data_IF_675402210113
#
_entry.id   IF_675402210113
#
_cell.length_a   1.000
_cell.length_b   1.000
_cell.length_c   1.000
_cell.angle_alpha   90.00
_cell.angle_beta   90.00
_cell.angle_gamma   90.00
#
_symmetry.space_group_name_H-M   'P 1'
#
loop_
_entity.id
_entity.type
_entity.pdbx_description
1 polymer ?
#
# COMPACT_ATOMS: atom_id res chain seq x y z
N UNK A 1 -9.41 -10.87 3.11
CA UNK A 1 -10.65 -10.45 2.26
C UNK A 1 -11.96 -10.55 3.33
N UNK A 2 -12.10 -11.41 4.02
CA UNK A 2 -13.25 -11.99 4.94
C UNK A 2 -13.93 -10.54 5.28
N UNK A 3 -13.00 -9.41 5.94
CA UNK A 3 -13.25 -8.10 6.56
C UNK A 3 -14.47 -7.30 5.44
N UNK A 4 -14.01 -7.77 4.54
CA UNK A 4 -14.95 -6.46 3.27
C UNK A 4 -16.00 -7.34 2.82
N UNK A 5 -16.42 -8.82 3.00
CA UNK A 5 -17.89 -9.82 2.64
C UNK A 5 -18.58 -9.57 2.99
N UNK A 6 -18.64 -8.81 4.80
CA UNK A 6 -20.07 -8.32 5.20
C UNK A 6 -20.44 -7.09 5.62
N UNK A 7 -20.02 -6.11 5.42
CA UNK A 7 -20.13 -4.95 5.91
C UNK A 7 -19.84 -3.88 4.69
N UNK A 8 -21.44 -3.72 4.17
CA UNK A 8 -21.22 -2.71 2.43
C UNK A 8 -20.72 -1.36 2.71
N UNK A 9 -20.30 -1.05 4.02
CA UNK A 9 -18.78 0.56 3.82
C UNK A 9 -17.73 0.24 4.53
N UNK A 10 -16.71 0.82 4.18
CA UNK A 10 -15.41 0.65 4.43
C UNK A 10 -15.71 1.60 5.93
N UNK A 11 -14.72 0.79 7.30
CA UNK A 11 -14.26 1.54 8.21
C UNK A 11 -13.11 1.73 8.61
N UNK A 12 -12.78 2.54 9.25
CA UNK A 12 -11.50 3.06 9.71
C UNK A 12 -10.76 2.26 10.36
N UNK A 13 -11.55 1.20 11.66
CA UNK A 13 -10.84 0.22 12.56
C UNK A 13 -10.36 -1.08 12.09
N UNK A 14 -10.53 -1.00 10.95
CA UNK A 14 -9.36 -2.25 9.97
C UNK A 14 -7.82 -1.72 9.94
N UNK A 15 -7.52 -0.54 10.55
CA UNK A 15 -6.47 -0.17 10.60
C UNK A 15 -6.17 0.08 12.08
N UNK A 16 -6.82 -0.24 12.72
CA UNK A 16 -6.45 0.71 14.50
C UNK A 16 -7.62 0.98 14.95
N UNK A 17 -7.75 1.27 16.51
CA UNK A 17 -9.29 1.70 16.61
C UNK A 17 -9.27 3.06 16.83
N UNK A 18 -8.20 3.48 16.99
CA UNK A 18 -7.36 4.96 16.71
C UNK A 18 -7.37 5.19 15.06
N UNK A 19 -8.17 5.15 14.35
CA UNK A 19 -7.35 5.05 12.74
C UNK A 19 -8.78 6.45 12.51
N UNK A 20 -9.81 5.97 13.35
CA UNK A 20 -11.08 7.05 12.80
C UNK A 20 -10.36 9.19 13.41
N UNK A 21 -9.83 8.61 14.34
CA UNK A 21 -9.32 9.97 14.72
C UNK A 21 -8.28 10.45 14.37
N UNK A 22 -7.32 9.70 13.84
CA UNK A 22 -6.20 9.90 12.89
C UNK A 22 -6.22 10.28 11.75
N UNK A 23 -7.09 9.54 11.03
CA UNK A 23 -6.70 9.75 9.39
C UNK A 23 -7.59 11.03 9.11
N UNK A 24 -8.56 11.64 9.91
CA UNK A 24 -8.96 12.93 9.37
C UNK A 24 -7.62 14.43 9.87
N UNK A 25 -6.90 13.96 10.33
CA UNK A 25 -5.70 14.95 10.89
C UNK A 25 -4.72 14.97 9.99
N UNK A 26 -4.66 13.76 9.29
CA UNK A 26 -3.45 13.67 8.17
C UNK A 26 -3.42 14.32 6.78
N UNK A 27 -2.09 15.19 6.97
CA UNK A 27 -2.01 15.98 5.42
C UNK A 27 -1.07 15.19 4.45
N UNK A 28 -0.38 14.42 4.70
CA UNK A 28 0.75 14.37 4.00
C UNK A 28 0.79 12.74 4.41
N UNK A 29 1.39 11.57 3.32
CA UNK A 29 1.87 10.26 3.85
C UNK A 29 3.45 9.89 3.36
N UNK A 30 3.69 9.32 3.95
CA UNK A 30 5.21 8.70 3.84
C UNK A 30 5.12 7.47 4.27
N UNK A 31 5.31 7.21 3.20
CA UNK A 31 5.77 5.11 3.20
C UNK A 31 7.13 4.81 2.57
N UNK A 32 7.70 4.28 3.79
CA UNK A 32 8.50 3.56 4.44
C UNK A 32 9.13 2.32 3.94
N UNK A 33 9.62 1.79 2.84
CA UNK A 33 10.03 0.37 2.88
C UNK A 33 11.22 -0.25 2.18
N UNK A 34 11.68 -1.62 1.95
CA UNK A 34 12.09 -2.02 1.69
C UNK A 34 12.31 -2.67 0.12
N UNK A 35 12.85 -3.18 -0.88
CA UNK A 35 12.73 -3.77 -1.71
C UNK A 35 11.09 -3.81 -2.74
N UNK A 36 10.91 -5.31 -2.80
CA UNK A 36 9.44 -5.36 -3.49
C UNK A 36 7.94 -4.15 -2.92
N UNK A 37 8.34 -4.14 -1.39
CA UNK A 37 7.53 -3.72 -0.47
C UNK A 37 7.17 -1.73 -1.32
N UNK A 38 9.08 -1.23 -1.72
CA UNK A 38 8.82 -0.53 -2.05
C UNK A 38 8.12 0.38 -3.29
N UNK A 39 8.68 -1.18 -4.08
CA UNK A 39 7.53 -0.84 -5.43
C UNK A 39 6.41 -1.03 -5.08
N UNK A 40 5.16 -1.70 -3.65
CA UNK A 40 3.94 -1.38 -3.55
C UNK A 40 3.40 0.07 -3.25
N UNK A 41 4.50 0.93 -2.66
CA UNK A 41 4.23 1.81 -1.94
C UNK A 41 4.42 3.38 -3.52
N UNK A 42 5.31 2.79 -3.88
CA UNK A 42 5.40 3.77 -5.64
C UNK A 42 4.23 3.45 -5.91
N UNK A 43 3.29 2.17 -6.27
CA UNK A 43 2.09 2.30 -6.97
C UNK A 43 0.81 3.23 -5.85
N UNK A 44 0.95 2.87 -4.51
CA UNK A 44 0.17 3.25 -3.61
C UNK A 44 0.25 5.13 -3.99
N UNK A 45 1.23 5.36 -3.71
CA UNK A 45 1.73 6.97 -4.48
C UNK A 45 0.58 7.61 -4.83
N UNK A 46 0.43 7.25 -6.26
CA UNK A 46 -0.13 7.56 -7.67
C UNK A 46 -2.10 7.18 -7.25
N UNK A 47 -2.37 6.11 -6.28
CA UNK A 47 -3.42 6.38 -5.87
C UNK A 47 -4.15 7.49 -4.28
N UNK A 48 -3.16 7.46 -3.54
CA UNK A 48 -2.96 8.56 -2.66
C UNK A 48 -3.20 9.92 -2.95
N UNK A 49 -2.27 10.18 -4.38
CA UNK A 49 -2.32 11.40 -4.60
C UNK A 49 -4.05 11.81 -5.65
N UNK A 50 -4.46 10.52 -6.06
CA UNK A 50 -5.42 10.99 -7.14
C UNK A 50 -6.48 10.97 -6.42
N UNK A 51 -6.96 10.29 -5.81
CA UNK A 51 -8.30 9.40 -5.41
C UNK A 51 -8.32 10.20 -3.96
N UNK A 52 -7.13 10.12 -3.00
CA UNK A 52 -7.23 11.04 -1.45
C UNK A 52 -7.29 12.33 -1.64
N UNK A 53 -6.32 13.17 -2.70
CA UNK A 53 -5.84 14.31 -2.60
C UNK A 53 -4.68 14.46 -1.52
N UNK A 54 -3.80 13.57 -0.89
CA UNK A 54 -3.07 14.09 -0.34
C UNK A 54 -1.79 13.72 -0.53
N UNK A 55 -0.36 14.92 -0.38
CA UNK A 55 0.54 14.62 -0.97
C UNK A 55 1.13 13.27 -0.37
N UNK A 56 1.87 12.83 -1.43
CA UNK A 56 2.77 11.26 -1.18
C UNK A 56 3.94 10.85 -1.42
N UNK A 57 4.92 10.64 -0.62
CA UNK A 57 6.43 10.52 -0.45
C UNK A 57 6.55 8.68 -0.62
N UNK A 58 7.45 8.18 -1.07
CA UNK A 58 7.94 7.01 -1.05
C UNK A 58 9.45 6.83 -1.23
N UNK A 59 9.78 6.88 0.42
CA UNK A 59 11.26 6.54 0.58
C UNK A 59 11.76 5.38 0.89
N UNK A 60 12.95 4.71 0.49
CA UNK A 60 13.66 3.59 0.76
C UNK A 60 14.25 3.83 2.24
N UNK A 61 13.80 2.59 2.86
CA UNK A 61 13.94 2.91 4.25
C UNK A 61 15.79 2.55 4.74
N UNK A 62 16.52 2.08 3.86
CA UNK A 62 18.11 2.08 4.27
C UNK A 62 18.92 3.65 4.03
N UNK A 63 17.90 4.85 2.87
CA UNK A 63 18.32 6.02 2.92
C UNK A 63 17.62 6.65 4.01
N UNK A 64 16.35 6.74 4.31
CA UNK A 64 15.89 7.75 5.06
C UNK A 64 16.43 7.56 6.21
N UNK A 65 16.89 6.51 6.84
CA UNK A 65 17.03 6.45 8.34
C UNK A 65 18.53 7.31 8.11
N UNK A 66 19.10 7.46 7.58
CA UNK A 66 20.09 8.09 7.66
C UNK A 66 20.65 9.65 7.21
N UNK A 67 19.26 9.99 6.33
CA UNK A 67 19.41 11.67 5.86
C UNK A 67 18.77 12.49 7.18
N UNK A 68 19.04 13.57 6.77
CA UNK A 68 18.10 14.69 7.45
C UNK A 68 16.81 15.12 7.13
N UNK A 69 15.57 14.39 7.34
CA UNK A 69 14.46 14.57 7.07
C UNK A 69 13.73 16.30 7.45
N UNK A 70 12.84 16.74 7.24
CA UNK A 70 12.10 17.91 7.64
C UNK A 70 10.90 17.11 7.86
N UNK A 71 10.38 17.10 9.30
CA UNK A 71 9.80 16.60 10.43
C UNK A 71 8.31 17.12 9.56
N UNK A 72 7.10 16.36 9.54
CA UNK A 72 5.71 17.01 9.88
C UNK A 72 5.11 15.97 11.04
N UNK A 73 4.60 16.74 11.64
CA UNK A 73 3.53 15.93 12.96
C UNK A 73 2.31 15.70 12.65
N UNK A 74 1.94 16.33 11.31
CA UNK A 74 0.35 15.53 10.85
C UNK A 74 0.79 14.88 9.60
N UNK A 75 2.20 14.04 9.30
CA UNK A 75 2.62 13.23 8.25
C UNK A 75 2.03 11.69 8.56
N UNK A 76 1.18 10.93 8.32
CA UNK A 76 1.03 8.98 8.45
C UNK A 76 2.14 9.16 7.47
N UNK A 77 3.36 8.13 8.51
CA UNK A 77 4.22 7.58 8.23
C UNK A 77 3.88 6.17 8.13
N UNK A 78 3.76 5.28 6.94
CA UNK A 78 3.40 4.25 6.66
C UNK A 78 4.54 3.24 6.59
N UNK A 79 4.91 2.18 7.25
CA UNK A 79 5.95 1.37 7.20
C UNK A 79 5.39 -0.18 7.03
N UNK A 80 6.29 -0.52 5.76
CA UNK A 80 5.72 -1.82 5.01
C UNK A 80 6.82 -3.05 5.02
N UNK A 81 6.51 -4.35 5.66
CA UNK A 81 7.25 -5.21 5.65
C UNK A 81 6.35 -6.43 5.69
N UNK A 82 6.86 -7.33 5.13
CA UNK A 82 6.38 -8.77 4.88
C UNK A 82 6.74 -9.32 6.82
N UNK A 83 8.07 -9.19 6.68
CA UNK A 83 8.49 -10.02 8.12
C UNK A 83 7.93 -9.10 9.26
N UNK A 84 7.97 -7.83 9.07
CA UNK A 84 8.04 -7.13 10.31
C UNK A 84 8.66 -6.77 10.85
N UNK A 85 10.10 -7.70 10.89
CA UNK A 85 11.46 -7.52 11.26
C UNK A 85 12.52 -6.98 10.76
N UNK A 86 12.21 -6.57 9.50
CA UNK A 86 13.35 -5.94 8.54
C UNK A 86 13.91 -4.78 9.25
N UNK A 87 15.30 -4.64 9.33
CA UNK A 87 15.99 -3.83 10.44
C UNK A 87 16.61 -2.51 9.58
N UNK A 88 16.38 -2.18 8.34
CA UNK A 88 16.35 -1.24 7.89
C UNK A 88 14.90 -0.32 8.10
N UNK A 89 13.53 -1.41 7.73
CA UNK A 89 12.42 -0.50 8.32
C UNK A 89 12.12 -0.05 9.46
N UNK A 90 12.80 -0.82 10.23
CA UNK A 90 12.54 -0.56 11.61
C UNK A 90 13.31 0.28 12.34
N UNK A 91 14.56 0.89 11.86
CA UNK A 91 15.23 1.89 12.42
C UNK A 91 14.82 3.02 11.40
N UNK A 92 14.43 3.06 10.24
CA UNK A 92 13.56 4.23 9.79
C UNK A 92 12.67 4.84 10.73
N UNK A 93 11.52 3.51 11.15
CA UNK A 93 10.72 3.98 12.31
C UNK A 93 10.75 4.78 13.40
N UNK A 94 12.02 4.11 13.96
CA UNK A 94 12.65 4.44 14.94
C UNK A 94 12.90 6.11 14.97
N UNK A 95 13.38 6.60 13.42
CA UNK A 95 14.04 7.52 13.24
C UNK A 95 13.51 8.82 13.17
N UNK A 96 11.79 8.39 12.27
CA UNK A 96 10.46 8.83 12.29
C UNK A 96 9.93 9.62 13.62
N UNK A 97 10.08 8.62 14.22
CA UNK A 97 9.24 8.89 15.55
C UNK A 97 10.32 9.62 16.61
N UNK A 98 11.33 9.67 16.44
CA UNK A 98 12.39 10.66 17.28
C UNK A 98 12.50 12.12 16.36
N UNK A 99 12.24 12.23 15.67
CA UNK A 99 11.43 13.01 14.58
C UNK A 99 10.31 14.24 14.96
N UNK A 100 9.31 13.31 15.85
CA UNK A 100 8.05 13.88 16.54
C UNK A 100 6.64 13.04 15.35
N UNK A 101 7.20 12.10 14.34
CA UNK A 101 6.12 11.44 13.56
C UNK A 101 5.43 10.48 14.51
N UNK A 102 3.98 11.07 14.77
CA UNK A 102 2.96 9.90 15.91
C UNK A 102 2.32 9.35 15.11
N UNK A 103 1.92 9.94 13.84
CA UNK A 103 0.99 9.28 13.19
C UNK A 103 1.61 7.92 12.60
N UNK A 104 1.95 6.41 12.95
CA UNK A 104 2.33 5.75 12.15
C UNK A 104 1.45 4.24 11.92
N UNK A 105 1.81 3.61 11.09
CA UNK A 105 1.06 2.63 10.48
C UNK A 105 1.94 1.55 10.28
N UNK A 106 1.79 0.35 10.41
CA UNK A 106 2.99 -1.09 9.85
C UNK A 106 1.51 -1.77 8.54
N UNK A 107 1.83 -1.66 7.84
CA UNK A 107 1.22 -2.50 7.02
C UNK A 107 2.34 -4.17 6.79
N UNK A 108 1.81 -4.94 7.64
CA UNK A 108 2.70 -6.00 7.57
C UNK A 108 1.92 -7.38 7.51
N UNK A 109 2.23 -8.25 7.63
CA UNK A 109 2.10 -10.23 6.95
C UNK A 109 1.99 -10.87 8.73
N UNK A 110 3.28 -10.63 9.79
CA UNK A 110 3.08 -11.12 11.11
C UNK A 110 2.77 -10.02 11.91
N UNK A 111 1.82 -10.53 13.00
CA UNK A 111 1.13 -9.68 13.68
C UNK A 111 1.74 -9.17 14.77
N UNK A 112 2.43 -10.41 15.20
CA UNK A 112 3.81 -9.82 16.68
C UNK A 112 5.46 -9.64 16.17
N UNK A 113 5.15 -9.04 15.42
CA UNK A 113 6.57 -8.34 14.66
C UNK A 113 6.65 -7.18 15.55
N UNK A 114 8.21 -6.76 15.95
CA UNK A 114 8.89 -5.55 16.14
C UNK A 114 7.98 -4.33 15.59
N UNK A 115 7.81 -4.43 14.24
CA UNK A 115 7.25 -3.07 13.35
C UNK A 115 6.00 -2.74 14.13
N UNK A 116 5.13 -4.08 14.06
CA UNK A 116 3.91 -3.63 14.45
C UNK A 116 3.39 -3.27 15.83
N UNK A 117 4.46 -3.86 16.53
CA UNK A 117 4.13 -3.47 17.98
C UNK A 117 4.21 -1.92 18.41
N UNK A 118 5.41 -1.46 17.61
CA UNK A 118 5.57 0.12 17.73
C UNK A 118 5.28 1.37 17.00
N UNK A 119 4.06 0.54 16.06
CA UNK A 119 3.07 1.62 15.09
C UNK A 119 1.64 2.09 16.06
N UNK A 120 1.12 2.66 15.90
CA UNK A 120 -0.29 3.12 16.51
C UNK A 120 -1.27 2.46 15.70
N UNK A 121 -0.79 2.59 14.59
CA UNK A 121 -1.88 1.78 13.79
C UNK A 121 -1.51 0.53 12.85
N UNK A 122 -2.08 -0.26 12.30
CA UNK A 122 -1.73 -1.88 11.99
C UNK A 122 -2.88 -2.39 11.02
N UNK A 123 -2.23 -2.74 9.90
CA UNK A 123 -3.20 -3.46 8.58
C UNK A 123 -2.25 -5.11 8.43
N UNK A 124 -2.85 -6.14 8.87
CA UNK A 124 -2.16 -7.43 8.95
C UNK A 124 -2.84 -8.09 7.42
N UNK A 125 -1.93 -8.42 6.45
CA UNK A 125 -2.38 -9.04 4.93
C UNK A 125 -2.37 -10.43 4.90
N UNK A 126 -2.22 -10.56 6.16
CA UNK A 126 -2.85 -12.97 5.87
C UNK A 126 -2.21 -12.96 4.56
N UNK A 127 -1.36 -12.75 4.42
CA UNK A 127 -0.85 -13.42 2.84
C UNK A 127 -0.44 -15.21 3.21
N UNK A 128 -0.41 -15.09 4.73
CA UNK A 128 0.64 -16.47 5.03
C UNK A 128 2.18 -16.28 4.47
N UNK A 129 2.90 -17.54 5.52
CA UNK A 129 4.12 -17.73 5.18
C UNK A 129 4.80 -17.30 3.47
N UNK A 130 5.76 -17.24 3.53
CA UNK A 130 5.99 -17.07 1.85
C UNK A 130 7.43 -17.98 2.02
N UNK A 131 7.64 -18.87 1.57
CA UNK A 131 8.74 -19.40 1.37
C UNK A 131 9.97 -19.12 0.27
N UNK A 132 9.37 -18.73 -1.03
CA UNK A 132 9.77 -18.04 -2.34
C UNK A 132 10.52 -16.98 -1.63
N UNK A 133 12.31 -16.69 -2.29
CA UNK A 133 13.03 -15.84 -2.50
C UNK A 133 12.29 -14.55 -2.79
N UNK A 134 11.92 -14.93 -4.22
CA UNK A 134 11.08 -13.80 -4.74
C UNK A 134 9.52 -13.18 -3.87
N UNK A 135 9.39 -12.25 -3.34
CA UNK A 135 8.23 -11.66 -2.71
C UNK A 135 6.87 -12.18 -4.30
N UNK A 136 6.24 -12.26 -4.16
CA UNK A 136 4.62 -12.77 -4.62
C UNK A 136 3.69 -12.45 -4.30
N UNK A 137 2.97 -13.11 -3.32
CA UNK A 137 1.65 -12.87 -2.29
C UNK A 137 1.13 -11.93 -1.51
N UNK A 138 2.98 -11.59 -0.83
CA UNK A 138 3.29 -10.11 0.01
C UNK A 138 3.04 -9.02 -0.81
N UNK A 139 3.52 -9.10 -2.01
CA UNK A 139 3.33 -7.76 -2.78
C UNK A 139 1.81 -7.29 -2.99
N UNK A 140 1.40 -8.39 -3.68
CA UNK A 140 0.04 -8.43 -3.86
C UNK A 140 -1.24 -7.98 -3.09
N UNK A 141 -1.34 -8.98 -1.56
CA UNK A 141 -1.65 -8.18 -0.78
C UNK A 141 -1.29 -6.61 -0.17
N UNK A 142 0.03 -6.14 -0.29
CA UNK A 142 0.22 -5.02 0.12
C UNK A 142 -0.30 -4.20 -0.48
N UNK A 143 -0.57 -4.62 -2.21
CA UNK A 143 -1.42 -3.12 -2.68
C UNK A 143 -2.82 -3.41 -2.12
N UNK A 144 -3.61 -4.54 -2.09
CA UNK A 144 -4.75 -4.57 -1.39
C UNK A 144 -5.00 -3.50 -0.25
N UNK A 145 -4.17 -3.81 0.98
CA UNK A 145 -3.99 -2.85 1.92
C UNK A 145 -3.85 -1.56 1.50
N UNK A 146 -3.14 -1.11 1.25
CA UNK A 146 -2.64 0.23 0.23
C UNK A 146 -3.71 0.96 -0.65
N UNK A 147 -4.55 0.26 -0.92
CA UNK A 147 -6.11 0.92 -1.64
C UNK A 147 -6.87 1.06 -0.81
N UNK A 148 -7.08 -0.17 0.09
CA UNK A 148 -8.09 0.23 0.96
C UNK A 148 -7.56 1.40 2.06
N UNK A 149 -6.02 1.83 2.10
CA UNK A 149 -5.65 3.10 3.26
C UNK A 149 -6.07 4.33 2.14
N UNK A 150 -5.76 4.40 0.50
CA UNK A 150 -6.28 4.92 0.01
C UNK A 150 -7.81 5.49 0.14
N UNK A 151 -8.79 4.74 -0.19
CA UNK A 151 -10.19 4.83 0.01
C UNK A 151 -10.53 5.85 1.73
N UNK A 152 -10.19 4.86 2.64
CA UNK A 152 -10.14 5.71 3.66
C UNK A 152 -9.45 6.91 4.07
N UNK A 153 -8.26 6.83 3.70
CA UNK A 153 -7.55 8.61 3.37
C UNK A 153 -8.74 9.73 2.83
N UNK A 154 -9.35 9.34 1.71
CA UNK A 154 -10.59 9.98 0.79
C UNK A 154 -11.24 9.91 1.68
N UNK A 155 -11.82 9.00 1.76
CA UNK A 155 -12.96 9.41 2.86
C UNK A 155 -13.24 10.23 3.79
N UNK A 156 -11.87 10.00 4.41
CA UNK A 156 -11.53 11.17 5.42
C UNK A 156 -11.44 12.21 5.30
N UNK A 157 -11.03 12.77 3.69
CA UNK A 157 -10.91 13.93 3.17
C UNK A 157 -12.03 14.45 2.56
N UNK A 158 -13.09 13.76 2.70
CA UNK A 158 -14.66 14.07 1.98
C UNK A 158 -14.29 14.15 0.86
N UNK A 159 -13.51 13.02 -0.13
CA UNK A 159 -13.19 13.03 -1.47
C UNK A 159 -13.56 11.86 -2.30
N UNK A 160 -14.38 10.77 -1.39
CA UNK A 160 -14.77 9.78 -1.87
C UNK A 160 -16.28 9.82 -1.60
N UNK A 161 -17.20 9.67 -3.06
CA UNK A 161 -18.51 9.15 -2.87
C UNK A 161 -18.64 8.12 -2.07
N UNK A 162 -20.03 7.80 -1.24
CA UNK A 162 -20.58 6.16 -1.41
C UNK A 162 -20.80 5.53 -2.80
N UNK A 163 -20.68 6.00 -3.74
CA UNK A 163 -21.24 5.56 -5.00
C UNK A 163 -19.56 5.08 -5.35
N UNK A 164 -18.86 5.86 -5.39
CA UNK A 164 -17.56 5.34 -5.86
C UNK A 164 -16.78 4.57 -5.01
N UNK A 165 -17.43 4.87 -3.26
CA UNK A 165 -16.96 3.97 -2.15
C UNK A 165 -17.38 2.26 -2.47
N UNK A 166 -18.54 2.13 -3.12
CA UNK A 166 -19.21 0.84 -3.49
C UNK A 166 -18.70 0.27 -4.81
N UNK A 167 -18.64 1.17 -5.64
CA UNK A 167 -17.87 0.70 -6.76
C UNK A 167 -16.73 0.24 -6.65
N UNK A 168 -15.83 0.67 -6.08
CA UNK A 168 -14.31 0.11 -5.61
C UNK A 168 -14.76 -0.88 -4.23
N UNK A 169 -15.29 -1.28 -3.45
CA UNK A 169 -15.08 -2.45 -2.53
C UNK A 169 -15.79 -3.40 -3.62
N UNK A 170 -16.55 -3.10 -5.09
CA UNK A 170 -17.44 -4.37 -5.65
C UNK A 170 -16.26 -4.72 -6.66
N UNK A 171 -14.93 -3.79 -7.47
CA UNK A 171 -13.62 -4.00 -7.73
C UNK A 171 -12.79 -4.90 -7.07
N UNK A 172 -12.49 -4.55 -5.96
CA UNK A 172 -12.03 -5.25 -4.73
C UNK A 172 -12.60 -6.79 -4.51
N UNK A 173 -13.87 -7.01 -4.67
CA UNK A 173 -14.66 -8.13 -4.49
C UNK A 173 -14.58 -9.14 -5.70
N UNK A 174 -14.05 -8.34 -6.59
CA UNK A 174 -13.55 -9.18 -8.25
C UNK A 174 -12.61 -9.34 -8.08
N UNK A 175 -11.81 -9.31 -7.31
CA UNK A 175 -9.80 -9.03 -7.11
C UNK A 175 -9.39 -10.65 -7.54
N UNK A 176 -9.90 -11.37 -6.57
CA UNK A 176 -9.81 -12.97 -6.46
C UNK A 176 -10.20 -13.32 -7.93
N UNK A 177 -10.58 -13.13 -8.50
CA UNK A 177 -11.14 -14.34 -9.77
C UNK A 177 -10.50 -13.40 -10.89
N UNK A 178 -10.29 -12.07 -10.84
CA UNK A 178 -9.45 -11.32 -11.80
C UNK A 178 -8.04 -12.39 -11.82
N UNK A 179 -7.34 -12.41 -10.60
CA UNK A 179 -5.88 -12.72 -10.34
C UNK A 179 -6.25 -14.51 -10.66
N UNK A 180 -7.24 -15.05 -10.51
CA UNK A 180 -7.41 -16.26 -11.58
C UNK A 180 -7.47 -16.77 -12.38
N UNK A 181 -7.92 -15.43 -13.64
CA UNK A 181 -7.91 -15.50 -14.59
C UNK A 181 -6.11 -14.96 -15.48
N UNK A 182 -5.73 -14.61 -14.77
CA UNK A 182 -4.39 -14.05 -14.95
C UNK A 182 -2.91 -15.34 -14.70
N UNK A 183 -3.76 -16.21 -13.68
CA UNK A 183 -2.90 -17.23 -13.41
C UNK A 183 -3.01 -18.75 -14.11
N UNK A 184 -4.18 -18.37 -14.50
CA UNK A 184 -4.47 -19.23 -16.10
C UNK A 184 -3.45 -18.96 -17.45
N UNK A 185 -3.04 -17.79 -17.54
CA UNK A 185 -2.34 -17.79 -18.78
C UNK A 185 -0.66 -18.34 -18.52
N UNK A 186 -0.49 -18.98 -17.47
CA UNK A 186 0.53 -19.80 -17.36
C UNK A 186 1.17 -20.91 -18.19
N UNK A 187 0.51 -21.23 -18.66
CA UNK A 187 0.65 -22.42 -19.81
C UNK A 187 1.58 -21.17 -21.02
N UNK A 188 0.62 -20.15 -21.42
CA UNK A 188 1.25 -19.45 -22.47
C UNK A 188 2.20 -18.68 -21.81
N UNK A 189 2.68 -17.93 -20.23
CA UNK A 189 3.91 -17.42 -19.76
C UNK A 189 5.00 -18.45 -20.09
N UNK A 190 4.78 -19.84 -20.01
CA UNK A 190 6.05 -20.49 -20.09
C UNK A 190 6.03 -21.15 -21.20
N UNK A 191 5.38 -21.08 -22.58
CA UNK A 191 5.94 -21.00 -23.65
C UNK A 191 6.44 -19.88 -23.97
N UNK A 192 6.75 -18.49 -23.72
CA UNK A 192 6.81 -17.43 -23.83
C UNK A 192 8.58 -17.57 -23.42
N UNK A 193 8.80 -17.83 -22.19
CA UNK A 193 10.09 -17.98 -21.10
C UNK A 193 10.94 -18.28 -21.97
N UNK A 194 10.90 -19.78 -22.99
CA UNK A 194 11.74 -20.09 -23.98
C UNK A 194 12.76 -19.32 -24.44
N UNK A 195 11.88 -17.76 -25.32
CA UNK A 195 12.49 -16.97 -26.07
C UNK A 195 13.59 -15.99 -25.11
N UNK A 196 13.26 -16.27 -23.62
CA UNK A 196 14.31 -15.78 -22.83
C UNK A 196 15.16 -16.37 -22.30
N UNK A 197 15.20 -18.00 -22.32
CA UNK A 197 16.06 -17.99 -21.94
C UNK A 197 17.87 -18.33 -21.61
N UNK A 198 18.04 -17.71 -23.00
CA UNK A 198 19.18 -17.59 -23.60
C UNK A 198 19.67 -16.33 -23.82
N UNK A 199 18.73 -15.40 -23.07
CA UNK A 199 18.91 -13.63 -22.88
C UNK A 199 19.69 -13.13 -21.63
N UNK A 200 20.61 -12.42 -21.90
CA UNK A 200 21.33 -11.64 -20.85
C UNK A 200 20.88 -10.23 -20.43
N UNK A 201 20.09 -9.54 -21.23
CA UNK A 201 19.30 -8.53 -21.06
C UNK A 201 17.77 -8.75 -21.47
N UNK A 202 17.38 -7.60 -20.65
CA UNK A 202 15.46 -7.61 -20.52
C UNK A 202 15.21 -6.08 -20.34
N UNK A 203 14.44 -4.98 -21.04
CA UNK A 203 13.87 -3.86 -20.67
C UNK A 203 12.72 -3.69 -20.04
N UNK A 204 11.96 -3.70 -18.87
CA UNK A 204 10.90 -3.52 -19.00
C UNK A 204 10.36 -2.39 -18.51
N UNK A 205 9.53 -1.83 -19.70
CA UNK A 205 8.50 -0.24 -19.61
C UNK A 205 7.39 -0.48 -19.07
N UNK A 206 7.10 0.41 -18.22
CA UNK A 206 5.67 0.67 -17.33
C UNK A 206 5.18 2.45 -18.17
N UNK A 207 4.42 1.85 -19.25
CA UNK A 207 3.69 3.07 -19.54
C UNK A 207 2.87 3.41 -18.20
N UNK A 208 2.38 4.97 -17.86
CA UNK A 208 1.58 4.67 -17.37
C UNK A 208 0.26 4.60 -17.18
N UNK A 209 -0.81 4.24 -16.11
CA UNK A 209 -1.45 3.34 -16.44
C UNK A 209 -2.24 4.39 -15.48
N UNK A 210 -3.06 5.48 -15.48
CA UNK A 210 -4.36 5.96 -14.19
C UNK A 210 -5.09 4.92 -14.00
N UNK A 211 -5.08 5.05 -12.84
CA UNK A 211 -6.93 4.07 -12.47
C UNK A 211 -8.23 4.99 -13.45
N UNK A 212 -9.41 4.31 -14.05
CA UNK A 212 -10.03 4.93 -14.49
C UNK A 212 -10.54 6.23 -13.09
N UNK A 213 -10.54 7.20 -14.31
CA UNK A 213 -10.32 8.97 -13.79
C UNK A 213 -11.41 9.12 -12.91
N UNK A 214 -11.65 9.11 -11.36
CA UNK A 214 -12.62 10.23 -10.75
C UNK A 214 -12.94 11.10 -11.45
N UNK A 215 -12.20 11.67 -12.40
CA UNK A 215 -12.39 12.64 -12.79
C UNK A 215 -12.89 13.16 -14.41
N UNK A 216 -14.18 12.64 -14.44
CA UNK A 216 -15.01 12.90 -15.34
C UNK A 216 -15.34 14.71 -15.05
N UNK A 217 -14.88 14.98 -14.48
CA UNK A 217 -15.04 16.37 -13.83
C UNK A 217 -13.66 17.40 -14.16
N UNK A 218 -13.12 17.27 -15.21
CA UNK A 218 -12.22 18.54 -15.14
C UNK A 218 -11.53 18.71 -16.97
N UNK A 219 -12.85 18.01 -17.78
CA UNK A 219 -12.64 18.01 -19.22
C UNK A 219 -14.07 19.64 -19.96
N UNK A 220 -14.05 20.68 -19.28
CA UNK A 220 -14.82 21.00 -19.50
C UNK A 220 -14.76 22.89 -18.80
N UNK A 221 -13.97 23.68 -19.17
CA UNK A 221 -13.52 24.71 -18.87
C UNK A 221 -12.94 25.40 -19.80
#
# INVERSE_FOLDING_TARGET
MEMISGAGQLQPGIFGAEAADIFPQVDSVLIIACGTSSYAGMTAKYWIEQVAGIACNVEIASEYRYRQSVPNPKQLVVVISQSGETADTLAALHHAKAQGHTYTLAICNVPESAIVRETALRFITRAGPEIGVASTKAFTTQLSALFLLTLLLAKANHRLSEDDEKAYLDELRHLPIAVDKVLALEPSIQAWSNHFANKHHALFFRPWAALPDCAGRRAQA
#
